data_IF_586015301393
#
_entry.id   IF_586015301393
#
_cell.length_a   1.000
_cell.length_b   1.000
_cell.length_c   1.000
_cell.angle_alpha   90.00
_cell.angle_beta   90.00
_cell.angle_gamma   90.00
#
_symmetry.space_group_name_H-M   'P 1'
#
loop_
_entity.id
_entity.type
_entity.pdbx_description
1 polymer ?
#
# COMPACT_ATOMS: atom_id res chain seq x y z
N UNK A 1 13.90 8.77 21.54
CA UNK A 1 13.05 7.74 21.12
C UNK A 1 12.88 7.86 22.98
N UNK A 2 11.56 7.76 23.00
CA UNK A 2 10.90 7.87 24.50
C UNK A 2 10.90 6.53 24.89
N UNK A 3 11.58 5.70 26.06
CA UNK A 3 11.86 4.48 25.92
C UNK A 3 10.51 3.88 27.07
N UNK A 4 9.56 5.16 27.89
CA UNK A 4 8.58 4.33 28.55
C UNK A 4 7.37 4.32 27.71
N UNK A 5 7.27 4.75 26.43
CA UNK A 5 6.42 4.52 25.62
C UNK A 5 6.23 3.38 24.80
N UNK A 6 7.92 2.77 24.41
CA UNK A 6 7.84 1.76 24.19
C UNK A 6 7.77 0.58 24.69
N UNK A 7 7.97 0.97 26.48
CA UNK A 7 8.12 0.01 27.32
C UNK A 7 6.40 -0.01 27.52
N UNK A 8 5.29 0.95 27.74
CA UNK A 8 4.13 0.94 27.67
C UNK A 8 3.07 0.33 26.58
N UNK A 9 3.75 -0.20 25.44
CA UNK A 9 3.37 -0.87 24.61
C UNK A 9 2.21 -2.01 24.62
N UNK A 10 0.74 -1.83 24.32
CA UNK A 10 0.35 -3.14 24.44
C UNK A 10 0.70 -4.09 23.70
N UNK A 11 0.35 -5.40 24.19
CA UNK A 11 0.76 -6.74 23.43
C UNK A 11 -0.20 -7.13 22.63
N UNK A 12 -0.60 -6.46 21.13
CA UNK A 12 -1.40 -7.04 20.39
C UNK A 12 -2.19 -8.65 19.71
N UNK A 13 -2.96 -8.66 19.77
CA UNK A 13 -2.95 -10.25 18.94
C UNK A 13 -4.18 -10.54 18.29
N UNK A 14 -4.33 -11.65 17.85
CA UNK A 14 -5.97 -12.01 16.81
C UNK A 14 -5.83 -13.43 17.69
N UNK A 15 -7.29 -13.28 17.32
CA UNK A 15 -8.04 -14.58 17.07
C UNK A 15 -8.60 -14.56 15.76
N UNK A 16 -9.76 -16.04 15.62
CA UNK A 16 -10.29 -16.24 14.23
C UNK A 16 -11.25 -14.55 14.02
N UNK A 17 -11.69 -14.18 15.12
CA UNK A 17 -13.40 -13.36 14.55
C UNK A 17 -12.77 -11.73 15.61
N UNK A 18 -11.01 -11.62 16.41
CA UNK A 18 -11.17 -10.89 17.50
C UNK A 18 -9.50 -10.19 16.96
N UNK A 19 -9.73 -8.88 17.03
CA UNK A 19 -8.33 -8.07 17.41
C UNK A 19 -8.07 -8.19 19.44
N UNK A 20 -7.00 -8.59 19.70
CA UNK A 20 -6.82 -8.42 21.06
C UNK A 20 -5.68 -7.58 21.30
N UNK A 21 -6.27 -7.05 22.50
CA UNK A 21 -5.80 -5.98 23.67
C UNK A 21 -5.37 -6.20 24.90
N UNK A 22 -3.65 -6.72 25.27
CA UNK A 22 -3.31 -7.28 26.25
C UNK A 22 -3.86 -8.04 26.78
N UNK A 23 -4.66 -9.22 26.32
CA UNK A 23 -5.27 -10.39 26.13
C UNK A 23 -6.60 -9.93 25.86
N UNK A 24 -7.12 -8.80 25.67
CA UNK A 24 -8.64 -8.42 26.04
C UNK A 24 -9.00 -8.20 24.28
N UNK A 25 -10.38 -8.58 24.20
CA UNK A 25 -11.15 -8.35 22.91
C UNK A 25 -11.08 -6.86 23.25
N UNK A 26 -10.57 -6.62 21.56
CA UNK A 26 -10.22 -5.02 21.33
C UNK A 26 -11.88 -4.59 20.00
N UNK A 27 -12.19 -4.16 20.18
CA UNK A 27 -13.68 -3.82 19.00
C UNK A 27 -12.64 -2.33 18.62
N UNK A 28 -13.07 -2.64 16.96
CA UNK A 28 -12.24 -1.17 16.90
C UNK A 28 -13.65 -0.36 16.66
N UNK A 29 -12.92 1.22 17.28
CA UNK A 29 -14.12 1.91 17.01
C UNK A 29 -12.94 3.02 15.94
N UNK A 30 -12.69 3.25 14.69
CA UNK A 30 -11.62 4.03 14.35
C UNK A 30 -12.52 5.05 13.32
N UNK A 31 -11.26 5.73 13.14
CA UNK A 31 -11.82 6.67 12.00
C UNK A 31 -10.36 7.19 11.22
N UNK A 32 -10.64 7.42 9.66
CA UNK A 32 -9.16 7.89 9.52
C UNK A 32 -8.36 8.83 10.02
N UNK A 33 -7.47 9.54 10.30
CA UNK A 33 -6.74 10.81 10.88
C UNK A 33 -5.93 11.03 9.58
N UNK A 34 -6.34 12.61 9.67
CA UNK A 34 -5.57 13.68 8.70
C UNK A 34 -5.84 14.79 9.74
N UNK A 35 -4.54 15.46 10.38
CA UNK A 35 -4.47 16.15 11.08
C UNK A 35 -5.18 17.58 10.70
N UNK A 36 -6.07 18.29 11.38
CA UNK A 36 -6.67 19.20 11.69
C UNK A 36 -6.70 20.48 11.16
N UNK A 37 -5.05 20.85 11.29
CA UNK A 37 -4.53 22.48 10.89
C UNK A 37 -3.69 22.06 9.45
N UNK A 38 -2.91 20.87 9.59
CA UNK A 38 -2.40 20.57 7.47
C UNK A 38 -2.43 19.55 6.98
N UNK A 39 -3.83 18.67 7.40
CA UNK A 39 -3.92 17.45 6.68
C UNK A 39 -3.05 16.47 6.98
N UNK A 40 -2.81 16.31 5.51
CA UNK A 40 -1.73 15.01 5.16
C UNK A 40 -0.30 15.58 5.38
N UNK A 41 0.15 16.66 5.63
CA UNK A 41 1.24 17.06 5.84
C UNK A 41 2.14 16.89 7.37
N UNK A 42 1.12 16.00 7.78
CA UNK A 42 1.49 16.37 9.45
C UNK A 42 2.90 15.59 9.83
N UNK A 43 3.82 14.64 8.91
CA UNK A 43 4.93 14.23 9.59
C UNK A 43 6.17 15.53 8.43
N UNK A 44 5.44 16.53 8.52
CA UNK A 44 6.50 17.27 7.69
C UNK A 44 6.29 18.96 7.76
N UNK A 45 4.88 18.77 8.59
CA UNK A 45 4.23 20.09 9.23
C UNK A 45 4.17 19.80 10.78
N UNK A 46 4.90 19.10 11.75
CA UNK A 46 4.76 18.38 12.68
C UNK A 46 4.20 19.51 13.64
N UNK A 47 3.29 19.07 14.45
CA UNK A 47 2.21 20.40 15.66
C UNK A 47 1.69 19.27 16.74
N UNK A 48 2.51 18.60 17.72
CA UNK A 48 2.12 17.90 18.95
C UNK A 48 0.91 18.15 19.69
N UNK A 49 0.86 19.77 19.67
CA UNK A 49 -0.43 20.31 20.50
C UNK A 49 -1.55 19.56 20.04
N UNK A 50 -1.67 20.16 18.61
CA UNK A 50 -3.01 20.15 17.82
C UNK A 50 -3.40 18.59 18.01
N UNK A 51 -2.31 17.28 17.40
CA UNK A 51 -2.55 16.39 17.60
C UNK A 51 -3.21 15.57 18.99
N UNK A 52 -2.41 15.63 20.14
CA UNK A 52 -2.31 15.76 21.47
C UNK A 52 -4.56 16.31 21.88
N UNK A 53 -4.61 17.61 21.20
CA UNK A 53 -6.17 18.13 21.66
C UNK A 53 -7.30 17.41 20.69
N UNK A 54 -6.44 17.23 19.12
CA UNK A 54 -7.53 15.73 18.41
C UNK A 54 -7.86 14.58 19.19
N UNK A 55 -6.75 13.91 19.58
CA UNK A 55 -7.22 12.24 20.45
C UNK A 55 -7.71 12.67 21.69
N UNK A 56 -7.49 13.79 22.08
CA UNK A 56 -8.15 13.80 23.40
C UNK A 56 -9.59 13.79 23.50
N UNK A 57 -10.15 14.48 22.39
CA UNK A 57 -11.08 14.82 21.04
C UNK A 57 -12.04 13.46 21.29
N UNK A 58 -11.14 12.83 20.51
CA UNK A 58 -11.59 11.37 19.79
C UNK A 58 -11.56 10.28 20.84
N UNK A 59 -10.75 10.14 21.92
CA UNK A 59 -10.81 9.89 22.94
C UNK A 59 -12.29 9.65 24.05
N UNK A 60 -12.40 10.84 24.13
CA UNK A 60 -13.81 11.43 24.67
C UNK A 60 -15.16 10.74 24.16
N UNK A 61 -14.85 10.57 22.54
CA UNK A 61 -16.22 10.01 21.74
C UNK A 61 -16.12 8.08 21.47
N UNK A 62 -15.08 7.58 22.67
CA UNK A 62 -14.85 6.38 22.33
C UNK A 62 -13.62 5.86 21.31
N UNK A 63 -13.45 6.77 20.17
CA UNK A 63 -12.43 6.13 19.45
C UNK A 63 -11.36 5.73 20.05
N UNK A 64 -10.39 4.46 19.69
CA UNK A 64 -9.73 3.85 20.16
C UNK A 64 -8.51 3.23 18.87
N UNK A 65 -8.94 3.86 17.37
CA UNK A 65 -8.61 3.41 16.65
C UNK A 65 -7.99 4.63 15.44
N UNK A 66 -7.25 5.06 14.99
CA UNK A 66 -6.76 6.03 13.97
C UNK A 66 -6.30 5.19 12.56
N UNK A 67 -6.52 5.17 11.52
CA UNK A 67 -5.92 5.04 10.15
C UNK A 67 -5.64 6.38 9.73
N UNK A 68 -4.00 6.66 9.64
CA UNK A 68 -3.06 7.60 9.13
C UNK A 68 -2.25 7.12 7.99
N UNK A 69 -1.23 8.73 7.14
CA UNK A 69 0.00 7.60 6.82
C UNK A 69 0.62 8.69 6.11
N UNK A 70 1.67 7.82 5.18
CA UNK A 70 1.52 8.50 3.32
C UNK A 70 0.55 8.34 2.33
N UNK A 71 -0.10 9.36 2.18
CA UNK A 71 -0.84 9.25 0.92
C UNK A 71 -0.57 9.40 -0.38
N UNK A 72 0.72 10.63 -0.27
CA UNK A 72 1.64 11.14 -1.36
C UNK A 72 2.97 11.62 -1.33
N UNK A 73 3.65 12.42 -1.51
CA UNK A 73 4.82 13.18 -1.72
C UNK A 73 6.03 12.27 -1.03
N UNK A 74 5.89 10.73 -1.45
CA UNK A 74 6.68 10.03 -0.49
C UNK A 74 8.30 10.42 -0.98
N UNK A 75 8.62 10.84 -1.93
CA UNK A 75 10.08 11.67 -2.22
C UNK A 75 10.62 12.74 -1.51
N UNK A 76 9.62 13.23 -0.31
CA UNK A 76 9.93 14.23 1.26
C UNK A 76 10.30 13.38 1.37
N UNK A 77 9.52 12.44 2.00
CA UNK A 77 10.10 11.60 3.06
C UNK A 77 11.50 10.15 2.72
N UNK A 78 11.54 10.22 2.06
CA UNK A 78 12.91 9.31 1.05
C UNK A 78 13.10 10.07 -0.33
N UNK A 79 14.43 11.06 -0.09
CA UNK A 79 14.81 11.67 -1.11
C UNK A 79 15.74 10.47 -2.30
N UNK A 80 16.33 9.83 -1.43
CA UNK A 80 17.27 8.60 -2.12
C UNK A 80 16.93 7.56 -0.91
N UNK A 81 16.25 6.21 -2.30
CA UNK A 81 16.10 5.26 -1.53
C UNK A 81 16.83 4.89 -0.17
N UNK A 82 16.60 4.57 0.90
CA UNK A 82 17.18 3.96 1.89
C UNK A 82 18.13 4.96 2.75
N UNK A 83 17.51 6.53 2.68
CA UNK A 83 17.81 7.69 2.85
C UNK A 83 16.39 8.04 3.57
N UNK A 84 15.98 8.02 4.39
CA UNK A 84 14.57 8.43 5.27
C UNK A 84 14.93 9.60 5.84
N UNK A 85 14.02 10.66 5.99
CA UNK A 85 14.01 11.94 6.33
C UNK A 85 13.91 11.88 8.08
N UNK A 86 15.22 11.79 8.82
CA UNK A 86 15.05 11.60 10.72
C UNK A 86 13.85 12.46 10.84
N UNK A 87 13.59 13.71 10.57
CA UNK A 87 12.76 14.67 10.82
C UNK A 87 11.24 14.11 10.55
N UNK A 88 10.81 13.59 9.57
CA UNK A 88 9.26 12.58 9.18
C UNK A 88 9.39 11.46 10.47
N UNK A 89 10.37 10.66 10.88
CA UNK A 89 10.70 9.59 11.56
C UNK A 89 10.16 9.97 13.00
N UNK A 90 11.04 11.08 13.46
CA UNK A 90 10.47 11.89 14.50
C UNK A 90 9.54 12.23 14.76
N UNK A 91 8.87 12.65 13.54
CA UNK A 91 7.19 13.49 13.41
C UNK A 91 6.51 12.34 13.77
N UNK A 92 6.77 10.65 13.56
CA UNK A 92 5.99 9.75 13.51
C UNK A 92 6.19 9.49 14.79
N UNK A 93 7.35 9.35 15.59
CA UNK A 93 7.22 9.33 17.14
C UNK A 93 6.89 10.22 18.00
N UNK A 94 6.49 11.31 17.66
CA UNK A 94 6.05 12.25 18.34
C UNK A 94 4.37 12.34 18.22
N UNK A 95 3.72 11.65 16.98
CA UNK A 95 2.64 11.44 16.73
C UNK A 95 1.60 10.47 17.55
N UNK A 96 2.43 9.22 17.53
CA UNK A 96 2.20 7.53 18.09
C UNK A 96 2.62 7.98 19.53
N UNK A 97 3.27 9.29 20.43
CA UNK A 97 3.42 8.95 21.31
C UNK A 97 2.25 10.01 22.00
N UNK A 98 1.92 10.74 20.54
CA UNK A 98 0.23 11.70 21.00
C UNK A 98 -0.61 10.60 21.54
N UNK A 99 -1.07 9.79 20.39
CA UNK A 99 -1.99 8.72 20.17
C UNK A 99 -2.24 8.22 21.72
N UNK A 100 -1.22 7.41 21.86
CA UNK A 100 -0.96 6.51 22.78
C UNK A 100 -0.89 7.06 24.30
N UNK A 101 -0.98 7.92 24.70
CA UNK A 101 -1.52 9.41 25.97
C UNK A 101 -2.76 9.13 25.70
N UNK A 102 -3.65 9.26 24.83
CA UNK A 102 -5.07 8.17 24.50
C UNK A 102 -5.39 7.25 24.40
N UNK A 103 -4.82 6.39 24.99
CA UNK A 103 -5.25 4.85 24.50
C UNK A 103 -5.60 4.58 23.20
N UNK A 104 -5.12 5.86 21.74
CA UNK A 104 -5.89 5.24 20.49
C UNK A 104 -3.89 4.94 19.88
N UNK A 105 -4.71 3.24 19.16
CA UNK A 105 -3.14 3.12 18.12
C UNK A 105 -3.88 3.44 16.48
N UNK A 106 -2.41 3.60 15.98
CA UNK A 106 -2.16 3.94 14.92
C UNK A 106 -1.88 3.18 14.03
N UNK A 107 -2.44 2.75 12.99
CA UNK A 107 -2.90 2.17 11.48
C UNK A 107 -2.15 3.31 10.54
N UNK A 108 -0.49 2.88 10.06
CA UNK A 108 0.41 3.59 9.06
C UNK A 108 -0.09 3.35 8.04
N UNK A 109 -0.54 3.76 7.14
CA UNK A 109 -0.34 3.87 5.44
C UNK A 109 0.84 4.17 4.87
N UNK A 110 1.28 3.21 3.89
CA UNK A 110 2.63 3.51 3.68
C UNK A 110 2.41 4.18 2.48
N UNK A 111 1.61 3.43 1.34
CA UNK A 111 1.46 3.90 -0.48
C UNK A 111 -0.17 4.15 -0.38
N UNK A 112 -0.62 4.70 -1.72
CA UNK A 112 -1.47 4.75 -2.51
C UNK A 112 -2.13 4.96 -3.74
N UNK A 113 -2.72 3.95 -4.13
CA UNK A 113 -2.89 3.51 -5.59
C UNK A 113 -2.09 2.81 -6.44
N UNK A 114 -0.86 3.62 -6.39
CA UNK A 114 0.66 2.98 -7.28
C UNK A 114 1.33 3.43 -6.50
N UNK A 115 2.22 2.73 -6.01
CA UNK A 115 3.51 2.95 -4.90
C UNK A 115 4.40 3.63 -5.70
N UNK A 116 5.03 4.47 -4.69
CA UNK A 116 6.05 5.27 -5.50
C UNK A 116 7.35 4.28 -6.49
N UNK A 117 7.33 4.80 -7.48
CA UNK A 117 8.61 3.87 -8.50
C UNK A 117 10.09 4.39 -8.06
N UNK A 118 10.10 5.41 -6.83
CA UNK A 118 11.14 5.45 -6.81
C UNK A 118 12.56 6.44 -7.73
N UNK A 119 13.17 5.12 -8.57
CA UNK A 119 14.54 5.20 -9.13
C UNK A 119 14.12 4.33 -9.93
N UNK A 120 13.05 3.48 -10.48
CA UNK A 120 12.20 2.68 -11.35
C UNK A 120 11.47 3.06 -12.40
N UNK A 121 10.65 2.27 -13.16
CA UNK A 121 9.80 2.77 -13.79
C UNK A 121 8.57 1.71 -13.87
N UNK A 122 8.50 0.66 -13.13
CA UNK A 122 7.00 0.26 -13.23
C UNK A 122 7.03 -0.61 -11.32
N UNK A 123 6.09 0.07 -10.47
CA UNK A 123 6.17 0.22 -9.58
C UNK A 123 5.87 -1.10 -8.68
N UNK A 124 5.32 -2.18 -9.61
CA UNK A 124 5.22 -3.49 -9.10
C UNK A 124 6.61 -4.49 -9.74
N UNK A 125 7.20 -4.37 -10.75
CA UNK A 125 7.62 -5.50 -11.08
C UNK A 125 9.50 -5.02 -11.56
N UNK A 126 9.69 -3.63 -11.61
CA UNK A 126 11.02 -3.01 -11.67
C UNK A 126 11.61 -3.34 -10.31
N UNK A 127 12.87 -4.10 -10.37
CA UNK A 127 13.68 -4.44 -9.05
C UNK A 127 13.87 -3.22 -8.25
N UNK A 128 14.08 -2.05 -8.97
CA UNK A 128 14.74 -1.06 -8.65
C UNK A 128 13.93 -0.31 -7.76
N UNK A 129 12.16 -0.21 -8.24
CA UNK A 129 10.98 0.39 -7.44
C UNK A 129 10.99 -0.74 -5.98
N UNK A 130 10.63 -2.18 -6.78
CA UNK A 130 10.43 -2.56 -5.29
C UNK A 130 11.60 -2.66 -4.34
N UNK A 131 12.89 -2.25 -4.58
CA UNK A 131 13.67 -2.06 -3.51
C UNK A 131 13.50 -0.53 -2.54
N UNK A 132 13.47 0.18 -3.32
CA UNK A 132 12.98 1.72 -2.81
C UNK A 132 11.82 1.12 -1.96
N UNK A 133 10.86 0.63 -2.31
CA UNK A 133 9.59 0.53 -1.48
C UNK A 133 10.09 -0.42 0.40
N UNK A 134 11.06 -1.54 -0.33
CA UNK A 134 11.08 -2.07 0.33
C UNK A 134 12.28 -1.66 1.27
N UNK A 135 13.13 -1.02 0.96
CA UNK A 135 14.09 -0.02 2.36
C UNK A 135 13.24 0.77 2.76
N UNK A 136 12.11 1.93 2.56
CA UNK A 136 10.89 2.49 2.95
C UNK A 136 10.42 1.48 4.27
N UNK A 137 9.70 0.73 3.82
CA UNK A 137 8.91 -0.03 4.46
C UNK A 137 10.07 -0.71 5.93
N UNK A 138 10.92 -1.13 5.72
CA UNK A 138 12.20 -1.40 6.56
C UNK A 138 12.75 -0.63 7.62
N UNK A 139 12.58 0.86 6.87
CA UNK A 139 13.07 1.69 7.86
C UNK A 139 12.41 1.85 9.27
N UNK A 140 11.15 2.42 8.42
CA UNK A 140 9.74 2.64 9.64
C UNK A 140 9.67 0.96 10.60
N UNK A 141 9.54 -0.19 9.58
CA UNK A 141 8.86 -1.51 10.72
C UNK A 141 10.47 -1.84 11.48
N UNK A 142 11.69 -1.44 11.46
CA UNK A 142 12.42 -1.52 12.25
C UNK A 142 12.45 -0.42 13.38
N UNK A 143 11.93 1.18 13.41
CA UNK A 143 12.07 1.23 14.09
C UNK A 143 10.60 1.35 15.26
N UNK A 144 9.67 0.78 14.94
CA UNK A 144 8.08 -0.07 15.78
C UNK A 144 8.52 -1.28 15.89
N UNK A 145 9.96 -1.57 15.64
CA UNK A 145 9.74 -3.23 16.21
C UNK A 145 9.15 -3.77 17.43
N UNK A 146 8.15 -4.64 17.13
CA UNK A 146 7.38 -4.74 18.99
C UNK A 146 6.61 -3.86 19.45
N UNK A 147 6.50 -2.87 18.79
CA UNK A 147 5.56 -1.96 19.27
C UNK A 147 4.16 -2.08 18.84
N UNK A 148 3.41 -2.21 19.78
CA UNK A 148 2.07 -2.57 19.55
C UNK A 148 0.83 -1.20 19.30
N UNK A 149 1.66 -0.12 19.35
CA UNK A 149 1.07 1.12 19.21
C UNK A 149 0.65 1.26 17.89
N UNK A 150 1.83 0.70 16.76
CA UNK A 150 1.27 0.78 15.71
C UNK A 150 1.35 -0.57 15.15
N UNK A 151 0.06 -0.30 13.80
CA UNK A 151 -0.39 -1.30 12.86
C UNK A 151 0.36 -0.57 11.29
N UNK A 152 0.25 -1.77 10.83
CA UNK A 152 0.68 -1.04 9.24
C UNK A 152 -0.15 -1.41 7.94
N UNK A 153 -0.65 -0.73 7.37
CA UNK A 153 -1.64 -0.73 5.84
C UNK A 153 -0.38 -0.39 4.97
N UNK A 154 -0.09 -1.38 3.89
CA UNK A 154 0.96 -1.85 3.02
C UNK A 154 0.16 -0.61 1.98
N UNK A 155 -0.91 -0.45 1.58
CA UNK A 155 -1.35 0.31 0.52
C UNK A 155 -3.15 0.62 0.05
N UNK A 156 -3.74 1.79 0.25
CA UNK A 156 -4.66 2.50 0.27
C UNK A 156 -5.19 1.96 -1.32
N UNK A 157 -5.83 0.80 -1.24
CA UNK A 157 -6.95 0.73 -2.98
C UNK A 157 -6.12 0.39 -3.79
N UNK A 158 -5.21 -0.41 -4.31
CA UNK A 158 -3.61 -0.52 -5.33
C UNK A 158 -4.51 -0.70 -6.30
N UNK A 159 -4.14 -0.24 -7.14
CA UNK A 159 -4.35 -0.03 -8.15
C UNK A 159 -3.33 -0.64 -9.60
N UNK A 160 -3.55 -1.67 -10.01
CA UNK A 160 -2.53 -2.44 -11.10
C UNK A 160 -2.93 -1.69 -12.65
N UNK A 161 -2.53 -0.50 -12.90
CA UNK A 161 -2.70 0.25 -13.99
C UNK A 161 -1.80 1.50 -14.38
N UNK A 162 -1.49 1.46 -15.39
CA UNK A 162 -1.01 3.08 -16.18
C UNK A 162 -1.22 3.78 -15.26
N UNK A 163 -0.52 5.08 -15.28
CA UNK A 163 -0.80 5.69 -14.17
C UNK A 163 -1.80 7.27 -14.56
N UNK A 164 -1.67 7.23 -15.62
CA UNK A 164 -3.13 7.91 -16.49
C UNK A 164 -4.51 7.22 -16.34
N UNK A 165 -4.65 6.11 -15.83
CA UNK A 165 -5.78 5.29 -15.70
C UNK A 165 -5.61 4.46 -14.69
N UNK A 166 -6.18 5.13 -13.35
CA UNK A 166 -6.02 4.48 -12.15
C UNK A 166 -7.16 3.78 -12.11
N UNK A 167 -6.89 2.83 -10.78
CA UNK A 167 -8.65 2.04 -11.14
C UNK A 167 -8.86 0.92 -12.30
N UNK A 168 -8.23 1.33 -13.56
CA UNK A 168 -9.23 0.69 -14.51
C UNK A 168 -8.50 -0.81 -15.06
N UNK A 169 -7.70 -1.14 -14.15
CA UNK A 169 -7.28 -2.85 -14.03
C UNK A 169 -6.59 -2.77 -15.29
N UNK A 170 -5.97 -2.17 -16.09
CA UNK A 170 -5.01 -2.40 -17.60
C UNK A 170 -3.82 -2.72 -16.97
N UNK A 171 -3.55 -3.05 -18.09
CA UNK A 171 -2.01 -3.69 -18.60
C UNK A 171 -1.39 -2.01 -18.67
N UNK A 172 0.00 -2.25 -17.98
CA UNK A 172 0.98 -1.27 -17.95
C UNK A 172 1.31 -0.79 -19.01
N UNK A 173 1.86 -2.17 -19.82
CA UNK A 173 2.09 -2.59 -21.42
C UNK A 173 3.94 -1.96 -21.78
N UNK A 174 4.66 -1.84 -20.15
CA UNK A 174 6.30 -1.83 -20.18
C UNK A 174 6.69 -3.44 -20.14
N UNK A 175 8.33 -3.18 -20.55
CA UNK A 175 9.05 -4.40 -20.77
C UNK A 175 9.14 -5.37 -19.33
N UNK A 176 8.48 -4.60 -18.04
CA UNK A 176 8.52 -4.84 -17.09
C UNK A 176 6.81 -6.36 -16.78
N UNK A 177 6.29 -5.51 -17.49
CA UNK A 177 5.33 -6.49 -17.57
C UNK A 177 5.23 -7.68 -18.60
N UNK A 178 5.59 -7.20 -20.00
CA UNK A 178 5.70 -8.22 -20.72
C UNK A 178 6.72 -9.11 -20.29
N UNK A 179 7.38 -8.81 -19.96
CA UNK A 179 8.68 -10.13 -19.51
C UNK A 179 7.88 -11.15 -18.01
N UNK A 180 7.11 -10.35 -17.03
CA UNK A 180 6.54 -10.90 -16.20
C UNK A 180 5.41 -11.85 -16.46
N UNK A 181 4.24 -11.26 -17.65
CA UNK A 181 3.33 -11.72 -18.08
C UNK A 181 3.97 -12.80 -19.18
N UNK A 182 4.61 -13.02 -19.98
CA UNK A 182 5.42 -14.34 -20.52
C UNK A 182 5.81 -15.10 -19.82
N UNK A 183 6.32 -14.96 -19.01
CA UNK A 183 7.13 -15.66 -17.93
C UNK A 183 5.59 -16.47 -17.22
N UNK A 184 5.03 -16.13 -16.52
CA UNK A 184 3.54 -16.78 -15.99
C UNK A 184 2.83 -17.34 -17.41
N UNK A 185 2.75 -17.06 -18.38
CA UNK A 185 2.21 -17.81 -19.11
C UNK A 185 3.09 -19.19 -19.56
N UNK A 186 4.17 -18.88 -19.70
CA UNK A 186 4.89 -20.25 -19.89
C UNK A 186 4.93 -21.02 -18.47
N UNK A 187 4.69 -20.71 -17.69
CA UNK A 187 4.55 -21.62 -16.30
C UNK A 187 3.29 -22.37 -15.74
N UNK A 188 2.15 -21.25 -16.71
CA UNK A 188 0.79 -21.80 -16.45
C UNK A 188 0.72 -22.91 -17.11
N UNK A 189 0.88 -22.39 -18.23
CA UNK A 189 -0.46 -22.97 -19.73
C UNK A 189 0.96 -23.42 -20.64
N UNK A 190 2.33 -23.40 -20.75
CA UNK A 190 3.22 -23.60 -21.55
C UNK A 190 3.18 -22.61 -23.10
N UNK A 191 4.68 -22.73 -23.52
CA UNK A 191 4.98 -22.17 -24.46
C UNK A 191 4.17 -22.09 -25.93
N UNK A 192 3.76 -23.49 -26.61
CA UNK A 192 3.39 -23.82 -27.67
C UNK A 192 2.09 -22.65 -28.23
N UNK A 193 2.69 -22.07 -28.97
CA UNK A 193 1.95 -21.01 -29.49
C UNK A 193 -0.05 -21.34 -30.07
N UNK A 194 0.28 -22.77 -30.68
CA UNK A 194 -0.71 -23.23 -30.92
C UNK A 194 -2.14 -23.67 -30.23
N UNK A 195 -1.45 -24.06 -29.00
CA UNK A 195 -2.44 -24.31 -27.56
C UNK A 195 -2.58 -22.78 -27.18
N UNK A 196 -2.00 -22.20 -27.04
CA UNK A 196 -2.21 -21.25 -26.49
C UNK A 196 -3.62 -19.72 -27.14
N UNK A 197 -3.45 -20.04 -28.53
CA UNK A 197 -4.27 -19.29 -29.42
C UNK A 197 -5.43 -20.52 -29.46
N UNK A 198 -5.41 -21.89 -29.09
CA UNK A 198 -7.31 -22.27 -29.39
C UNK A 198 -7.44 -21.84 -27.38
N UNK A 199 -6.38 -21.86 -26.32
CA UNK A 199 -7.10 -21.28 -24.89
C UNK A 199 -7.48 -20.27 -25.32
N UNK A 200 -6.83 -19.27 -25.57
CA UNK A 200 -7.61 -17.74 -25.25
C UNK A 200 -8.32 -16.91 -26.50
N UNK A 201 -8.64 -18.05 -27.76
CA UNK A 201 -9.35 -17.45 -28.65
C UNK A 201 -8.20 -16.44 -29.75
N UNK A 202 -7.38 -15.91 -29.35
CA UNK A 202 -7.07 -15.02 -29.83
C UNK A 202 -6.02 -15.13 -31.02
N UNK A 203 -6.17 -14.72 -31.98
CA UNK A 203 -5.87 -15.00 -33.26
C UNK A 203 -4.43 -13.90 -33.54
N UNK A 204 -3.85 -13.38 -32.44
CA UNK A 204 -2.61 -12.57 -32.27
C UNK A 204 -1.41 -13.51 -32.67
N UNK A 205 -0.68 -12.59 -33.42
CA UNK A 205 1.14 -13.41 -34.29
C UNK A 205 1.37 -13.70 -32.68
N UNK A 206 1.60 -12.88 -31.78
CA UNK A 206 2.01 -12.93 -30.60
C UNK A 206 1.26 -13.33 -29.75
N UNK A 207 1.33 -15.06 -29.09
CA UNK A 207 0.40 -15.10 -28.37
C UNK A 207 0.66 -14.79 -27.05
N UNK A 208 1.68 -15.03 -26.61
CA UNK A 208 2.41 -14.27 -25.52
C UNK A 208 2.28 -12.84 -24.96
N UNK A 209 1.90 -12.06 -26.08
CA UNK A 209 1.79 -10.42 -25.76
C UNK A 209 0.37 -10.78 -24.15
N UNK A 210 1.08 -9.01 -23.88
CA UNK A 210 0.24 -8.78 -22.54
C UNK A 210 -1.01 -8.07 -24.03
N UNK A 211 -2.25 -8.20 -22.72
CA UNK A 211 -3.97 -7.60 -23.28
C UNK A 211 -3.45 -6.17 -23.83
N UNK A 212 -4.19 -6.32 -24.91
CA UNK A 212 -4.14 -4.79 -25.45
C UNK A 212 -5.82 -4.46 -24.98
N UNK A 213 -6.02 -2.65 -25.07
CA UNK A 213 -7.16 -2.04 -24.03
C UNK A 213 -8.30 -2.75 -24.66
N UNK A 214 -8.13 -2.76 -26.28
CA UNK A 214 -9.45 -3.31 -27.09
C UNK A 214 -9.73 -4.75 -26.31
N UNK A 215 -8.74 -5.70 -26.13
CA UNK A 215 -9.00 -6.73 -25.41
C UNK A 215 -9.83 -7.14 -23.85
N UNK A 216 -10.25 -5.69 -23.50
CA UNK A 216 -11.05 -5.63 -21.78
C UNK A 216 -12.26 -5.04 -22.53
N UNK A 217 -12.68 -4.91 -23.70
CA UNK A 217 -13.64 -4.46 -24.15
C UNK A 217 -15.00 -4.89 -24.32
N UNK A 218 -16.54 -5.12 -24.12
CA UNK A 218 -17.51 -5.27 -24.41
C UNK A 218 -17.78 -5.50 -25.54
N UNK A 219 -16.84 -5.51 -26.93
CA UNK A 219 -17.09 -5.21 -28.14
C UNK A 219 -17.26 -6.87 -29.04
N UNK A 220 -17.27 -7.93 -27.74
CA UNK A 220 -17.78 -9.28 -28.34
C UNK A 220 -19.23 -9.14 -28.91
N UNK A 221 -20.22 -8.47 -28.95
CA UNK A 221 -21.29 -7.72 -29.50
C UNK A 221 -21.02 -7.66 -31.31
N UNK A 222 -19.76 -6.62 -31.05
CA UNK A 222 -19.60 -6.08 -32.40
C UNK A 222 -19.05 -7.04 -33.48
N UNK A 223 -17.25 -7.58 -32.87
CA UNK A 223 -16.75 -8.23 -33.72
C UNK A 223 -16.38 -9.92 -33.38
N UNK A 224 -17.93 -10.36 -33.13
CA UNK A 224 -17.61 -11.99 -32.52
C UNK A 224 -16.15 -12.38 -32.41
N UNK A 225 -15.57 -11.78 -31.19
CA UNK A 225 -14.44 -12.02 -30.71
C UNK A 225 -14.42 -11.93 -29.20
N UNK A 226 -14.05 -13.11 -28.89
CA UNK A 226 -13.82 -12.82 -26.90
C UNK A 226 -12.77 -13.47 -26.57
N UNK A 227 -11.84 -12.63 -26.69
CA UNK A 227 -10.62 -13.32 -26.30
C UNK A 227 -10.62 -13.66 -24.19
N UNK A 228 -9.87 -14.58 -24.01
CA UNK A 228 -9.93 -15.32 -22.73
C UNK A 228 -8.80 -14.51 -21.80
N UNK A 229 -7.98 -14.21 -22.83
CA UNK A 229 -6.93 -13.89 -22.36
C UNK A 229 -7.08 -12.90 -21.22
N UNK A 230 -7.68 -12.05 -20.96
CA UNK A 230 -7.73 -11.01 -20.23
C UNK A 230 -8.69 -11.28 -18.72
N UNK A 231 -9.12 -12.56 -19.15
CA UNK A 231 -9.50 -13.22 -17.43
C UNK A 231 -8.07 -14.53 -16.57
N UNK A 232 -7.02 -14.46 -17.69
CA UNK A 232 -6.21 -14.89 -16.93
C UNK A 232 -5.09 -13.53 -16.56
N UNK A 233 -5.13 -12.36 -17.18
CA UNK A 233 -4.47 -11.37 -17.16
C UNK A 233 -5.08 -10.82 -15.47
#
# INVERSE_FOLDING_TARGET
KDEKLFASAPKLSVTRDWLRKDGKVFPVIGTTYMASDVHRKFLFEPNPHVWDADFEAMQRRGVNFVRTGLWTAWSRAMVDPGAIDENALAALDAFVHAAARHGIVVCFNFFAFLPPAFTGDNPYLDPRAIEGQREMLTLFATRYRGNGWVHWDLINEPSYAPRAALWSTRAIGDEHEKRAWAAWVKSKHGDDPAKLRALWHDPADDAMRVPRPEDFTQAFVQVARRPRKVRDF
#
